data_IF_419279432096
#
_entry.id   IF_419279432096
#
_cell.length_a   1.000
_cell.length_b   1.000
_cell.length_c   1.000
_cell.angle_alpha   90.00
_cell.angle_beta   90.00
_cell.angle_gamma   90.00
#
_symmetry.space_group_name_H-M   'P 1'
#
loop_
_entity.id
_entity.type
_entity.pdbx_description
1 polymer ?
#
# COMPACT_ATOMS: atom_id res chain seq x y z
N UNK A 1 22.46 11.56 -40.81
CA UNK A 1 21.30 11.26 -39.72
C UNK A 1 20.08 12.37 -40.14
N UNK A 2 19.38 11.74 -40.84
CA UNK A 2 18.33 12.58 -41.05
C UNK A 2 17.37 12.94 -40.25
N UNK A 3 17.38 14.29 -39.87
CA UNK A 3 16.62 15.14 -39.40
C UNK A 3 15.17 14.60 -38.46
N UNK A 4 14.60 13.28 -40.08
CA UNK A 4 13.70 12.90 -39.44
C UNK A 4 13.64 11.84 -38.72
N UNK A 5 14.88 11.42 -38.69
CA UNK A 5 15.07 10.06 -37.63
C UNK A 5 15.17 10.60 -36.03
N UNK A 6 16.20 11.96 -36.39
CA UNK A 6 16.49 12.36 -35.14
C UNK A 6 15.14 12.74 -34.05
N UNK A 7 14.02 13.36 -34.90
CA UNK A 7 12.51 13.99 -34.53
C UNK A 7 11.85 12.50 -33.85
N UNK A 8 11.79 11.43 -34.55
CA UNK A 8 11.10 10.40 -34.80
C UNK A 8 11.89 9.66 -33.59
N UNK A 9 12.96 9.49 -32.99
CA UNK A 9 13.63 8.89 -31.98
C UNK A 9 13.60 9.96 -30.22
N UNK A 10 13.50 11.30 -30.53
CA UNK A 10 13.20 12.26 -29.45
C UNK A 10 11.70 12.03 -29.28
N UNK A 11 11.05 11.91 -30.09
CA UNK A 11 9.52 11.71 -29.69
C UNK A 11 9.25 10.24 -28.97
N UNK A 12 9.64 9.29 -29.47
CA UNK A 12 10.04 7.94 -28.55
C UNK A 12 10.35 8.03 -27.19
N UNK A 13 11.39 8.77 -27.44
CA UNK A 13 11.59 8.90 -25.91
C UNK A 13 10.60 9.53 -24.65
N UNK A 14 10.50 10.72 -25.30
CA UNK A 14 9.35 11.68 -24.65
C UNK A 14 8.52 10.42 -24.39
N UNK A 15 7.71 10.15 -25.10
CA UNK A 15 6.35 8.80 -24.79
C UNK A 15 6.65 7.93 -24.29
N UNK A 16 7.97 7.04 -24.04
CA UNK A 16 8.16 6.40 -23.14
C UNK A 16 8.99 7.05 -21.67
N UNK A 17 9.18 7.80 -21.44
CA UNK A 17 9.27 8.88 -20.18
C UNK A 17 8.44 9.53 -19.33
N UNK A 18 7.34 10.01 -20.34
CA UNK A 18 5.48 9.80 -19.74
C UNK A 18 5.47 8.87 -19.29
N UNK A 19 4.78 7.96 -19.97
CA UNK A 19 4.55 6.69 -19.90
C UNK A 19 5.43 5.88 -18.50
N UNK A 20 6.22 6.07 -18.35
CA UNK A 20 7.42 5.64 -17.21
C UNK A 20 6.68 6.28 -15.47
N UNK A 21 6.62 7.79 -16.12
CA UNK A 21 6.38 8.62 -15.03
C UNK A 21 4.89 8.22 -14.96
N UNK A 22 4.06 8.51 -15.36
CA UNK A 22 2.48 8.19 -15.62
C UNK A 22 2.55 6.84 -14.68
N UNK A 23 2.87 5.84 -14.91
CA UNK A 23 2.99 3.98 -14.46
C UNK A 23 3.51 4.26 -13.01
N UNK A 24 4.66 4.85 -12.36
CA UNK A 24 5.35 5.29 -11.03
C UNK A 24 4.18 6.02 -10.52
N UNK A 25 3.85 7.49 -11.43
CA UNK A 25 2.39 7.74 -10.06
C UNK A 25 1.55 7.24 -9.28
N UNK A 26 0.82 6.21 -10.70
CA UNK A 26 -0.15 5.11 -10.46
C UNK A 26 -0.03 4.06 -9.32
N UNK A 27 1.28 3.35 -9.52
CA UNK A 27 2.29 2.91 -8.19
C UNK A 27 2.21 3.14 -7.15
N UNK A 28 1.46 2.31 -6.02
CA UNK A 28 1.37 2.47 -4.60
C UNK A 28 1.08 3.48 -4.17
N UNK A 29 -0.29 4.73 -4.89
CA UNK A 29 -1.25 5.38 -4.48
C UNK A 29 -2.17 4.57 -3.51
N UNK A 30 -2.29 5.28 -2.51
CA UNK A 30 -3.31 4.91 -1.29
C UNK A 30 -4.53 5.62 -2.22
N UNK A 31 -5.71 3.87 -2.55
CA UNK A 31 -6.84 4.81 -3.02
C UNK A 31 -7.97 4.03 -1.35
N UNK A 32 -8.95 5.74 -1.85
CA UNK A 32 -9.68 5.30 -0.89
C UNK A 32 -11.03 4.01 -1.39
N UNK A 33 -11.44 2.99 -0.38
CA UNK A 33 -12.64 1.82 -1.16
C UNK A 33 -13.75 2.01 -1.20
N UNK A 34 -14.81 1.96 -1.51
CA UNK A 34 -16.35 1.68 -1.48
C UNK A 34 -16.94 0.86 -0.51
N UNK A 35 -17.74 1.26 -0.31
CA UNK A 35 -18.20 0.48 1.36
C UNK A 35 -18.80 -1.12 0.76
N UNK A 36 -19.18 -1.19 -0.13
CA UNK A 36 -19.51 -2.59 -0.66
C UNK A 36 -18.80 -3.68 -0.45
N UNK A 37 -17.35 -3.50 -0.77
CA UNK A 37 -16.17 -3.98 -0.90
C UNK A 37 -15.45 -4.56 0.17
N UNK A 38 -16.09 -3.99 1.32
CA UNK A 38 -15.60 -3.44 2.94
C UNK A 38 -15.64 -4.83 3.54
N UNK A 39 -16.69 -5.99 3.79
CA UNK A 39 -17.58 -6.92 4.86
C UNK A 39 -16.49 -7.94 4.53
N UNK A 40 -16.54 -8.56 3.16
CA UNK A 40 -15.63 -9.46 3.49
C UNK A 40 -14.38 -9.40 2.83
N UNK A 41 -14.30 -8.56 2.72
CA UNK A 41 -12.57 -8.41 3.39
C UNK A 41 -11.88 -8.49 4.20
N UNK A 42 -12.63 -7.30 5.51
CA UNK A 42 -12.18 -7.54 6.66
C UNK A 42 -12.32 -8.76 7.55
N UNK A 43 -12.95 -9.50 6.87
CA UNK A 43 -13.29 -11.05 7.91
C UNK A 43 -11.95 -11.94 7.01
N UNK A 44 -11.57 -11.58 6.18
CA UNK A 44 -10.06 -12.82 6.00
C UNK A 44 -8.81 -11.49 6.47
N UNK A 45 -8.90 -10.62 6.44
CA UNK A 45 -8.29 -9.43 7.29
C UNK A 45 -7.77 -10.20 8.63
N UNK A 46 -8.99 -10.38 9.72
CA UNK A 46 -9.39 -10.91 10.52
C UNK A 46 -8.92 -12.33 10.93
N UNK A 47 -9.32 -13.12 10.21
CA UNK A 47 -8.63 -14.62 10.02
C UNK A 47 -7.51 -14.17 10.07
N UNK A 48 -6.46 -13.73 9.43
CA UNK A 48 -4.77 -13.60 9.76
C UNK A 48 -4.33 -12.48 10.73
N UNK A 49 -5.21 -12.22 11.47
CA UNK A 49 -4.77 -12.33 13.16
C UNK A 49 -4.61 -10.28 12.93
N UNK A 50 -5.70 -9.43 12.21
CA UNK A 50 -5.27 -8.23 11.91
C UNK A 50 -6.36 -7.55 13.01
N UNK A 51 -6.17 -6.86 14.04
CA UNK A 51 -7.58 -6.52 15.36
C UNK A 51 -7.72 -4.87 14.78
N UNK A 52 -8.42 -4.08 14.56
CA UNK A 52 -8.34 -2.75 14.15
C UNK A 52 -9.14 -2.01 15.62
N UNK A 53 -9.78 -3.25 16.03
CA UNK A 53 -10.64 -2.36 17.60
C UNK A 53 -9.42 -1.92 18.51
N UNK A 54 -7.94 -2.65 18.88
CA UNK A 54 -7.06 -2.49 19.66
C UNK A 54 -5.86 -1.08 19.25
N UNK A 55 -6.33 -0.85 18.10
CA UNK A 55 -5.64 0.55 17.43
C UNK A 55 -6.64 1.68 16.75
N UNK A 56 -5.87 2.79 16.87
CA UNK A 56 -6.55 3.92 15.80
C UNK A 56 -6.52 3.32 14.67
N UNK A 57 -5.38 3.11 13.96
CA UNK A 57 -5.20 2.34 12.31
C UNK A 57 -4.54 0.96 12.77
N UNK A 58 -4.91 0.56 11.43
CA UNK A 58 -4.29 -1.16 11.57
C UNK A 58 -3.75 -0.93 10.39
N UNK A 59 -2.53 -1.44 9.42
CA UNK A 59 -2.20 -1.66 8.40
C UNK A 59 -1.46 -2.82 8.34
N UNK A 60 -2.28 -3.58 7.40
CA UNK A 60 -2.06 -5.03 6.95
C UNK A 60 -1.18 -4.94 5.18
N UNK A 61 0.33 -5.28 5.53
CA UNK A 61 1.41 -5.60 4.95
C UNK A 61 1.50 -7.06 4.15
N UNK A 62 0.72 -7.35 2.97
CA UNK A 62 1.40 -8.68 2.11
C UNK A 62 2.59 -8.11 1.60
N UNK A 63 3.67 -9.22 1.57
CA UNK A 63 5.04 -9.21 1.24
C UNK A 63 5.65 -10.13 0.72
N UNK A 64 6.34 -10.84 -0.23
CA UNK A 64 7.15 -12.08 -0.44
C UNK A 64 8.66 -11.60 -0.12
N UNK A 65 9.37 -12.84 0.36
CA UNK A 65 10.75 -13.25 0.54
C UNK A 65 11.67 -12.00 0.18
N UNK A 66 12.16 -11.87 -1.08
CA UNK A 66 12.93 -11.06 -2.55
C UNK A 66 12.24 -9.41 -2.45
N UNK A 67 11.47 -9.39 -2.28
CA UNK A 67 10.54 -7.92 -2.08
C UNK A 67 11.24 -6.21 -1.62
N UNK A 68 12.42 -6.32 -2.32
CA UNK A 68 13.05 -4.60 -1.70
C UNK A 68 11.84 -3.86 -1.03
N UNK A 69 11.22 -3.05 -1.85
CA UNK A 69 9.98 -2.37 -1.51
C UNK A 69 9.50 -2.75 -0.10
N UNK A 70 9.16 -4.20 -0.01
CA UNK A 70 8.42 -4.21 0.85
C UNK A 70 9.30 -4.00 2.56
N UNK A 71 10.22 -4.37 1.98
CA UNK A 71 11.50 -4.46 3.38
C UNK A 71 11.65 -2.43 4.17
N UNK A 72 12.20 -1.95 2.93
CA UNK A 72 11.59 -0.26 3.04
C UNK A 72 10.44 0.10 3.49
N UNK A 73 9.37 -0.28 3.22
CA UNK A 73 7.81 0.04 3.70
C UNK A 73 7.62 -0.45 4.72
N UNK A 74 8.04 -1.91 5.42
CA UNK A 74 8.21 -2.38 6.27
C UNK A 74 8.81 -1.49 7.68
N UNK A 75 10.21 -0.89 7.19
CA UNK A 75 10.97 -0.60 8.11
C UNK A 75 10.59 1.01 8.49
N UNK A 76 9.53 1.06 7.21
CA UNK A 76 8.99 2.53 7.66
C UNK A 76 7.83 2.47 8.88
N UNK A 77 6.86 1.81 8.56
CA UNK A 77 5.74 1.41 9.62
C UNK A 77 6.56 0.55 10.95
N UNK A 78 7.84 0.20 10.96
CA UNK A 78 7.61 -0.43 12.40
C UNK A 78 8.62 1.72 13.21
N UNK A 79 9.15 2.48 12.08
CA UNK A 79 9.52 3.47 12.91
C UNK A 79 8.64 4.44 13.57
N UNK A 80 7.94 4.27 12.27
CA UNK A 80 6.32 4.94 13.04
C UNK A 80 5.62 4.70 14.17
N UNK A 81 5.59 2.89 14.17
CA UNK A 81 4.95 2.47 15.28
C UNK A 81 5.62 3.04 16.99
N UNK A 82 6.71 3.51 16.64
CA UNK A 82 7.68 3.85 17.55
C UNK A 82 7.16 5.01 18.42
N UNK A 83 6.53 5.89 17.23
CA UNK A 83 6.26 7.46 18.03
C UNK A 83 4.80 7.38 17.80
N UNK A 84 4.00 6.60 17.22
CA UNK A 84 2.69 6.27 17.31
C UNK A 84 1.87 5.41 17.75
N UNK A 85 1.72 5.06 19.05
CA UNK A 85 1.10 4.28 19.57
C UNK A 85 -0.16 3.51 19.21
N UNK A 86 -0.81 4.54 18.69
CA UNK A 86 -2.28 4.19 18.06
C UNK A 86 -2.37 3.37 16.56
N UNK A 87 -0.83 2.88 16.10
CA UNK A 87 -0.45 2.40 15.02
C UNK A 87 -0.65 0.99 15.31
N UNK A 88 -1.14 -0.07 15.00
CA UNK A 88 -1.00 -1.36 14.39
C UNK A 88 -0.41 -1.88 13.05
N UNK A 89 0.65 -2.61 13.21
CA UNK A 89 1.36 -3.06 12.02
C UNK A 89 1.02 -4.73 11.76
N UNK A 90 0.49 -5.10 10.66
CA UNK A 90 0.85 -7.19 10.67
C UNK A 90 1.05 -6.56 9.24
N UNK A 91 2.49 -8.01 9.47
CA UNK A 91 3.13 -8.12 8.00
C UNK A 91 2.46 -9.51 7.21
N UNK A 92 2.20 -10.35 6.87
CA UNK A 92 1.56 -11.01 6.07
C UNK A 92 2.25 -12.00 4.53
N UNK A 93 3.10 -12.93 4.87
CA UNK A 93 3.72 -13.75 4.09
C UNK A 93 2.87 -13.85 3.02
N UNK A 94 2.44 -13.03 1.69
CA UNK A 94 1.78 -13.42 0.74
C UNK A 94 1.81 -15.23 -0.08
N UNK A 95 3.20 -15.44 0.31
CA UNK A 95 3.55 -17.16 -0.37
C UNK A 95 3.03 -17.83 0.56
N UNK A 96 2.76 -17.64 1.58
CA UNK A 96 2.30 -18.73 2.76
C UNK A 96 0.54 -18.44 2.67
N UNK A 97 0.07 -17.39 2.28
CA UNK A 97 -1.61 -17.14 2.46
C UNK A 97 -2.34 -16.39 0.93
N UNK A 98 -1.97 -17.86 0.23
CA UNK A 98 -2.21 -17.92 -1.11
C UNK A 98 -3.82 -17.67 -1.62
N UNK A 99 -4.76 -18.36 -0.60
CA UNK A 99 -6.19 -17.98 -0.59
C UNK A 99 -6.58 -16.61 -0.31
N UNK A 100 -5.88 -16.23 0.69
CA UNK A 100 -6.43 -14.83 1.21
C UNK A 100 -5.90 -13.78 -0.23
N UNK A 101 -4.29 -14.40 -0.63
CA UNK A 101 -4.03 -13.46 -1.70
C UNK A 101 -4.73 -13.21 -2.77
N UNK A 102 -5.73 -14.08 -3.78
CA UNK A 102 -6.78 -14.22 -4.02
C UNK A 102 -7.89 -14.15 -3.49
N UNK A 103 -8.24 -13.97 -2.37
CA UNK A 103 -9.97 -13.78 -1.67
C UNK A 103 -9.39 -11.75 -1.97
N UNK A 104 -8.48 -11.36 -1.53
CA UNK A 104 -7.76 -9.64 -1.44
C UNK A 104 -7.78 -9.25 -2.59
N UNK A 105 -7.62 -9.92 -4.05
CA UNK A 105 -6.74 -9.74 -5.09
C UNK A 105 -5.69 -9.18 -4.70
N UNK A 106 -4.95 -9.51 -4.39
CA UNK A 106 -3.62 -9.20 -4.57
C UNK A 106 -2.54 -9.33 -5.42
N UNK A 107 -2.52 -8.61 -6.30
CA UNK A 107 -1.46 -8.91 -7.54
C UNK A 107 0.08 -8.39 -7.86
N UNK A 108 0.15 -7.99 -6.24
CA UNK A 108 1.99 -7.44 -6.44
C UNK A 108 2.42 -6.84 -4.87
N UNK A 109 3.17 -7.02 -4.96
CA UNK A 109 3.75 -6.77 -3.20
C UNK A 109 4.76 -5.88 -3.25
N UNK A 110 4.76 -5.09 -2.78
CA UNK A 110 3.85 -4.93 -1.66
C UNK A 110 2.40 -4.28 -1.57
N UNK A 111 1.67 -4.71 -1.05
CA UNK A 111 0.25 -4.55 -1.21
C UNK A 111 -0.28 -4.11 0.36
N UNK A 112 -0.77 -2.98 0.87
CA UNK A 112 -1.17 -2.57 2.06
C UNK A 112 -3.00 -2.15 1.84
N UNK A 113 -3.06 -2.74 3.08
CA UNK A 113 -4.75 -2.39 3.25
C UNK A 113 -4.85 -1.64 4.59
N UNK A 114 -5.78 -0.56 5.29
CA UNK A 114 -5.36 0.28 6.07
C UNK A 114 -6.79 0.67 6.75
N UNK A 115 -7.18 -0.54 7.93
CA UNK A 115 -8.50 -0.22 8.40
C UNK A 115 -8.58 0.83 9.90
N UNK A 116 -9.81 1.58 10.15
CA UNK A 116 -9.67 2.39 11.00
C UNK A 116 -10.02 1.43 12.51
N UNK A 117 -10.18 2.23 13.80
CA UNK A 117 -10.90 1.15 14.91
C UNK A 117 -12.30 0.33 14.95
N UNK A 118 -12.84 1.03 14.07
CA UNK A 118 -14.24 0.19 13.66
C UNK A 118 -13.91 -0.78 13.02
N UNK A 119 -12.51 -0.96 12.04
CA UNK A 119 -12.62 -2.04 11.10
C UNK A 119 -13.15 -1.57 9.47
N UNK A 120 -13.56 -0.75 9.48
CA UNK A 120 -13.80 -0.20 7.67
C UNK A 120 -12.29 -0.26 7.33
N UNK A 121 -12.35 -0.46 6.11
CA UNK A 121 -11.20 -0.68 5.09
C UNK A 121 -11.32 1.29 4.47
N UNK A 122 -10.58 2.43 5.33
CA UNK A 122 -10.48 3.56 4.66
C UNK A 122 -9.46 3.20 3.93
N UNK A 123 -8.82 2.70 2.91
CA UNK A 123 -7.63 2.73 1.79
C UNK A 123 -6.90 1.69 1.49
N UNK A 124 -6.24 1.26 0.34
CA UNK A 124 -5.48 0.18 0.29
C UNK A 124 -4.51 1.03 -1.03
N UNK A 125 -3.27 0.32 -0.53
CA UNK A 125 -1.97 0.54 -1.67
C UNK A 125 -1.52 -0.38 -2.41
N UNK A 126 -1.25 -0.68 -3.94
CA UNK A 126 -0.95 -1.64 -4.08
C UNK A 126 0.52 -1.25 -5.29
N UNK A 127 1.44 -1.71 -4.59
CA UNK A 127 2.87 -1.28 -4.65
C UNK A 127 3.60 -0.39 -3.15
N UNK A 128 4.82 -0.11 -3.08
CA UNK A 128 5.17 0.79 -2.19
C UNK A 128 4.53 1.88 -1.93
N UNK A 129 3.61 2.48 -0.75
CA UNK A 129 3.26 3.73 -1.37
C UNK A 129 4.58 4.99 -1.01
N UNK A 130 4.11 5.87 -1.13
CA UNK A 130 5.17 7.15 -1.55
C UNK A 130 5.23 7.31 0.12
N UNK A 131 6.64 7.53 1.10
CA UNK A 131 6.77 7.80 2.30
C UNK A 131 6.12 8.68 3.38
N UNK A 132 5.80 9.86 2.36
CA UNK A 132 5.36 11.03 2.57
C UNK A 132 3.90 10.99 2.65
N UNK A 133 3.35 10.16 1.70
CA UNK A 133 1.32 9.50 1.88
C UNK A 133 1.33 8.90 3.01
N UNK A 134 2.38 8.14 2.97
CA UNK A 134 2.03 7.03 4.25
C UNK A 134 2.28 7.48 5.61
N UNK A 135 3.08 8.64 5.78
CA UNK A 135 3.34 9.28 6.83
C UNK A 135 2.07 10.16 7.39
N UNK A 136 1.78 10.67 5.84
CA UNK A 136 0.42 11.37 6.47
C UNK A 136 -0.90 10.83 6.67
N UNK A 137 -0.83 9.71 5.87
CA UNK A 137 -1.94 8.81 6.14
C UNK A 137 -1.94 7.95 7.85
N UNK A 138 -0.85 7.83 8.32
CA UNK A 138 -0.96 7.26 9.58
C UNK A 138 -0.81 8.72 11.01
N UNK A 139 -0.66 9.67 10.47
CA UNK A 139 -0.82 10.96 11.02
C UNK A 139 -1.63 11.60 11.37
N UNK A 140 -2.80 11.24 10.48
CA UNK A 140 -4.19 11.63 10.09
C UNK A 140 -5.04 10.89 10.80
N UNK A 141 -4.66 9.82 11.39
CA UNK A 141 -5.41 8.19 11.93
C UNK A 141 -4.62 8.11 13.36
N UNK A 142 -3.81 8.84 13.81
CA UNK A 142 -2.95 8.46 14.97
C UNK A 142 -3.02 9.47 15.86
N UNK A 143 -2.28 10.84 14.87
CA UNK A 143 -2.17 11.91 15.51
C UNK A 143 -3.21 12.59 16.34
N UNK A 144 -4.36 12.81 16.38
CA UNK A 144 -5.43 13.61 16.50
C UNK A 144 -5.83 13.83 18.30
N UNK A 145 -5.13 13.14 18.80
CA UNK A 145 -5.61 13.24 20.49
C UNK A 145 -4.36 13.36 21.04
N UNK A 146 -4.28 14.97 20.76
CA UNK A 146 -3.07 16.12 21.69
C UNK A 146 -4.88 16.07 22.69
#
# INVERSE_FOLDING_TARGET
>A
MDTTGLVVLAAALVLTAVAAWWLRARNGAVRQVTEEAVVGELAVLQGLGARPQDADLTVVQFSTAFCGPCRATRARLQQLQTTRPGLSYLHVDAESHLDEVRALDVRRTPTLFYLDRSGALIGRSSGAPRPEELTALVDAHTGARA
#
